data_IF_669512668904
#
_entry.id   IF_669512668904
#
_cell.length_a   1.000
_cell.length_b   1.000
_cell.length_c   1.000
_cell.angle_alpha   90.00
_cell.angle_beta   90.00
_cell.angle_gamma   90.00
#
_symmetry.space_group_name_H-M   'P 1'
#
loop_
_entity.id
_entity.type
_entity.pdbx_description
1 polymer ?
#
# COMPACT_ATOMS: atom_id res chain seq x y z
N UNK A 1 14.12 -8.81 10.70
CA UNK A 1 12.87 -8.06 11.17
C UNK A 1 12.17 -8.76 12.20
N UNK A 2 11.24 -7.57 12.81
CA UNK A 2 10.57 -7.93 13.66
C UNK A 2 9.29 -8.35 13.84
N UNK A 3 8.87 -9.47 14.51
CA UNK A 3 7.37 -9.85 14.13
C UNK A 3 6.77 -10.47 15.58
N UNK A 4 5.86 -10.54 15.64
CA UNK A 4 4.51 -11.22 16.63
C UNK A 4 3.43 -12.09 16.21
N UNK A 5 3.39 -13.02 16.99
CA UNK A 5 2.69 -14.18 16.70
C UNK A 5 1.18 -13.73 16.76
N UNK A 6 0.33 -14.04 16.24
CA UNK A 6 -1.24 -13.82 16.50
C UNK A 6 -1.77 -13.98 17.66
N UNK A 7 -1.38 -14.88 18.54
CA UNK A 7 -2.06 -15.07 19.95
C UNK A 7 -1.36 -14.12 20.65
N UNK A 8 -0.04 -13.58 20.55
CA UNK A 8 0.85 -12.78 21.11
C UNK A 8 0.31 -11.39 21.38
N UNK A 9 -0.16 -11.07 19.89
CA UNK A 9 -1.40 -10.13 19.19
C UNK A 9 -2.47 -9.97 20.12
N UNK A 10 -3.38 -10.68 20.21
CA UNK A 10 -4.81 -11.06 20.76
C UNK A 10 -4.59 -10.79 22.08
N UNK A 11 -3.40 -11.82 22.77
CA UNK A 11 -3.43 -11.30 24.38
C UNK A 11 -2.70 -9.73 24.66
N UNK A 12 -2.38 -9.31 23.77
CA UNK A 12 -1.85 -7.65 24.06
C UNK A 12 -3.00 -6.68 23.96
N UNK A 13 -4.07 -6.95 22.88
CA UNK A 13 -5.08 -6.51 22.66
C UNK A 13 -5.98 -6.92 24.08
N UNK A 14 -6.62 -7.84 24.36
CA UNK A 14 -7.18 -8.10 25.97
C UNK A 14 -6.41 -7.07 26.95
N UNK A 15 -5.01 -7.52 27.00
CA UNK A 15 -4.73 -6.68 28.24
C UNK A 15 -4.08 -5.28 28.41
N UNK A 16 -4.80 -4.51 26.89
CA UNK A 16 -4.72 -3.05 26.64
C UNK A 16 -5.37 -2.96 25.98
N UNK A 17 -6.40 -1.80 26.05
CA UNK A 17 -7.45 -0.86 24.95
C UNK A 17 -6.84 -0.21 24.19
N UNK A 18 -5.54 0.39 24.88
CA UNK A 18 -4.50 0.92 24.02
C UNK A 18 -4.32 0.24 22.51
N UNK A 19 -4.05 -0.98 23.12
CA UNK A 19 -3.21 -2.02 21.66
C UNK A 19 -4.20 -2.23 20.74
N UNK A 20 -5.40 -2.47 21.34
CA UNK A 20 -6.78 -2.76 20.62
C UNK A 20 -6.95 -1.64 19.86
N UNK A 21 -7.14 -0.11 19.67
CA UNK A 21 -7.19 0.94 19.42
C UNK A 21 -6.28 1.10 18.58
N UNK A 22 -4.95 0.66 18.33
CA UNK A 22 -3.92 1.01 17.92
C UNK A 22 -3.93 -0.14 16.52
N UNK A 23 -4.08 -1.25 17.18
CA UNK A 23 -3.78 -2.26 16.14
C UNK A 23 -5.72 -2.12 14.60
N UNK A 24 -6.80 -1.67 15.36
CA UNK A 24 -8.20 -1.36 15.06
C UNK A 24 -7.97 -0.13 14.30
N UNK A 25 -7.33 0.83 14.07
CA UNK A 25 -6.68 2.62 13.35
C UNK A 25 -6.45 1.42 12.54
N UNK A 26 -4.77 0.74 12.74
CA UNK A 26 -4.13 0.39 11.68
C UNK A 26 -4.09 -0.38 10.59
N UNK A 27 -5.61 -1.53 10.82
CA UNK A 27 -6.19 -2.42 9.95
C UNK A 27 -7.31 -1.58 9.67
N UNK A 28 -8.40 -0.72 9.90
CA UNK A 28 -8.82 0.46 9.32
C UNK A 28 -8.17 1.27 8.08
N UNK A 29 -6.99 1.74 8.25
CA UNK A 29 -6.41 2.43 7.42
C UNK A 29 -5.91 1.54 6.43
N UNK A 30 -5.54 0.47 7.10
CA UNK A 30 -5.21 -0.12 5.62
C UNK A 30 -6.25 -0.78 4.52
N UNK A 31 -7.11 -1.43 5.14
CA UNK A 31 -8.60 -1.09 4.25
C UNK A 31 -9.37 -0.02 3.54
N UNK A 32 -8.95 1.27 3.77
CA UNK A 32 -9.15 2.29 3.20
C UNK A 32 -8.68 2.41 2.19
N UNK A 33 -6.91 2.44 2.35
CA UNK A 33 -6.17 2.39 1.23
C UNK A 33 -6.05 1.23 0.25
N UNK A 34 -6.11 -0.11 0.37
CA UNK A 34 -6.71 -1.02 -0.58
C UNK A 34 -7.78 -0.48 -1.70
N UNK A 35 -9.01 -0.14 -0.85
CA UNK A 35 -10.58 0.62 -1.49
C UNK A 35 -9.96 1.33 -2.07
N UNK A 36 -9.30 2.72 -1.95
CA UNK A 36 -8.86 3.80 -2.88
C UNK A 36 -8.09 3.08 -4.15
N UNK A 37 -7.04 2.27 -3.71
CA UNK A 37 -6.15 1.86 -5.20
C UNK A 37 -7.05 1.19 -6.06
N UNK A 38 -7.94 0.23 -5.41
CA UNK A 38 -9.02 -0.46 -6.12
C UNK A 38 -9.40 0.13 -7.37
N UNK A 39 -10.25 1.52 -6.21
CA UNK A 39 -10.96 2.54 -7.11
C UNK A 39 -9.93 3.07 -8.14
N UNK A 40 -9.36 3.70 -8.17
CA UNK A 40 -7.93 3.98 -8.44
C UNK A 40 -7.74 2.99 -9.70
N UNK A 41 -7.30 1.73 -10.03
CA UNK A 41 -7.18 1.00 -10.49
C UNK A 41 -8.04 0.84 -11.44
N UNK A 42 -9.63 1.20 -11.24
CA UNK A 42 -11.26 1.06 -12.71
C UNK A 42 -11.39 2.21 -12.80
N UNK A 43 -11.01 3.52 -12.30
CA UNK A 43 -11.35 4.93 -12.83
C UNK A 43 -10.21 5.36 -13.64
N UNK A 44 -8.89 5.60 -13.08
CA UNK A 44 -8.18 6.38 -13.73
C UNK A 44 -7.68 5.44 -14.26
N UNK A 45 -6.63 6.59 -15.45
CA UNK A 45 -5.64 5.97 -16.43
C UNK A 45 -4.32 5.28 -15.83
N UNK A 46 -3.39 5.22 -16.53
CA UNK A 46 -2.14 4.63 -16.32
C UNK A 46 -1.51 5.17 -15.80
N UNK A 47 -0.79 6.55 -16.32
CA UNK A 47 -0.92 7.86 -15.90
C UNK A 47 -0.86 8.58 -14.54
N UNK A 48 -2.36 8.53 -14.43
CA UNK A 48 -2.82 9.02 -13.50
C UNK A 48 -2.76 8.47 -12.22
N UNK A 49 -2.86 7.00 -12.55
CA UNK A 49 -2.38 6.40 -11.49
C UNK A 49 -0.57 6.09 -10.87
N UNK A 50 0.10 6.47 -11.82
CA UNK A 50 1.71 6.64 -11.28
C UNK A 50 2.18 7.62 -10.58
N UNK A 51 1.53 9.20 -10.98
CA UNK A 51 1.65 9.66 -10.46
C UNK A 51 1.08 10.29 -9.03
N UNK A 52 -0.29 9.44 -8.80
CA UNK A 52 -0.66 8.98 -7.32
C UNK A 52 -0.12 8.35 -7.18
N UNK A 53 0.75 7.54 -7.32
CA UNK A 53 1.49 6.35 -6.81
C UNK A 53 2.94 7.35 -5.74
N UNK A 54 3.14 8.49 -7.08
CA UNK A 54 4.10 9.43 -6.61
C UNK A 54 4.46 10.18 -5.29
N UNK A 55 3.10 10.59 -5.75
CA UNK A 55 2.77 11.45 -4.13
C UNK A 55 2.15 10.73 -2.95
N UNK A 56 1.51 9.86 -3.19
CA UNK A 56 1.36 8.74 -1.80
C UNK A 56 2.29 8.52 -1.22
N UNK A 57 3.66 7.43 -2.19
CA UNK A 57 5.10 6.78 -2.08
C UNK A 57 6.54 8.12 -1.93
N UNK A 58 6.55 8.96 -1.19
CA UNK A 58 7.44 9.96 -2.00
C UNK A 58 9.25 8.73 -1.68
N UNK A 59 10.20 9.06 -2.93
CA UNK A 59 10.96 8.19 -3.26
C UNK A 59 11.43 6.46 -2.46
N UNK A 60 9.89 6.29 -2.98
CA UNK A 60 9.56 4.96 -3.31
C UNK A 60 9.99 4.34 -4.72
N UNK A 61 9.97 5.14 -5.63
CA UNK A 61 9.98 4.49 -6.88
C UNK A 61 11.62 4.40 -6.83
N UNK A 62 12.25 4.96 -6.25
CA UNK A 62 13.99 4.62 -6.42
C UNK A 62 14.29 3.57 -5.53
N UNK A 63 13.49 3.42 -4.51
CA UNK A 63 13.70 1.71 -3.93
C UNK A 63 13.07 0.87 -4.29
N UNK A 64 11.96 0.58 -5.01
CA UNK A 64 11.44 -0.44 -5.52
C UNK A 64 11.95 -0.80 -7.17
N UNK A 65 11.86 -2.08 -7.93
CA UNK A 65 12.26 -2.56 -9.13
C UNK A 65 11.25 -1.93 -9.92
N UNK A 66 11.28 -1.23 -10.91
CA UNK A 66 10.18 -0.86 -11.78
C UNK A 66 9.40 -2.09 -12.29
N UNK A 67 9.58 -3.34 -12.10
CA UNK A 67 8.28 -4.53 -11.90
C UNK A 67 7.58 -4.40 -11.19
N UNK A 68 7.76 -4.50 -9.59
CA UNK A 68 7.06 -4.29 -8.62
C UNK A 68 6.02 -3.05 -8.58
N UNK A 69 6.76 -1.65 -9.16
CA UNK A 69 6.00 -1.23 -9.79
C UNK A 69 5.07 -1.09 -10.67
N UNK A 70 5.18 -1.43 -11.60
CA UNK A 70 4.46 -1.68 -12.70
C UNK A 70 3.19 -2.82 -12.70
N UNK A 71 3.65 -3.88 -11.60
CA UNK A 71 2.35 -4.93 -10.95
C UNK A 71 1.61 -4.10 -9.83
N UNK A 72 2.22 -3.12 -8.77
CA UNK A 72 1.34 -2.07 -8.31
C UNK A 72 0.01 -1.08 -9.14
N UNK A 73 0.60 -0.93 -10.02
CA UNK A 73 -0.07 -0.06 -10.77
C UNK A 73 -0.98 -0.62 -12.26
N UNK A 74 -0.93 -2.03 -12.43
CA UNK A 74 -1.47 -2.44 -12.96
C UNK A 74 -1.32 -3.14 -14.72
N UNK A 75 0.06 -2.34 -15.01
CA UNK A 75 0.41 -2.23 -16.19
C UNK A 75 2.00 -2.87 -16.43
N UNK A 76 2.27 -3.40 -17.77
CA UNK A 76 3.50 -3.83 -18.02
C UNK A 76 4.58 -2.69 -17.57
N UNK A 77 5.86 -3.55 -17.95
CA UNK A 77 7.13 -2.64 -17.63
C UNK A 77 7.52 -2.06 -18.52
N UNK A 78 7.12 -1.95 -19.40
CA UNK A 78 7.92 -1.29 -20.78
C UNK A 78 7.05 -0.10 -20.62
N UNK A 79 5.57 -0.24 -20.57
CA UNK A 79 4.07 0.70 -20.12
C UNK A 79 4.84 1.46 -18.99
N UNK A 80 5.12 1.16 -17.76
CA UNK A 80 5.97 1.93 -17.00
C UNK A 80 7.20 3.06 -17.17
N UNK A 81 8.20 2.32 -17.78
CA UNK A 81 9.11 2.88 -18.43
C UNK A 81 8.55 3.91 -19.62
N UNK A 82 7.70 4.16 -20.48
CA UNK A 82 7.13 5.22 -21.13
C UNK A 82 6.48 5.94 -20.48
N UNK A 83 5.86 5.94 -19.24
CA UNK A 83 5.27 7.08 -18.27
C UNK A 83 6.37 7.78 -17.56
N UNK A 84 7.74 7.01 -17.10
CA UNK A 84 8.45 7.51 -16.20
C UNK A 84 9.72 7.61 -17.21
N UNK A 85 9.56 7.85 -18.77
CA UNK A 85 10.64 8.62 -19.47
C UNK A 85 10.41 10.26 -20.41
#
# INVERSE_FOLDING_TARGET
LLSITYENRERLCEQSHKMEHFFRKKANGGFVSQQRRILSLLNNNAKERYEEFLSLYPGLSQRLSKTLIASYLGVSRETLSRLSA
#
